data_IF_940396499596
#
_entry.id   IF_940396499596
#
_cell.length_a   1.000
_cell.length_b   1.000
_cell.length_c   1.000
_cell.angle_alpha   90.00
_cell.angle_beta   90.00
_cell.angle_gamma   90.00
#
_symmetry.space_group_name_H-M   'P 1'
#
loop_
_entity.id
_entity.type
_entity.pdbx_description
1 polymer ?
#
# COMPACT_ATOMS: atom_id res chain seq x y z
N UNK A 1 -2.28 -52.25 -32.43
CA UNK A 1 -1.70 -51.13 -31.07
C UNK A 1 -2.22 -50.96 -30.13
N UNK A 2 -1.58 -51.99 -29.51
CA UNK A 2 -1.89 -52.23 -27.70
C UNK A 2 -2.05 -51.39 -26.53
N UNK A 3 -3.09 -51.34 -26.80
CA UNK A 3 -3.45 -49.83 -25.21
C UNK A 3 -2.91 -50.84 -23.73
N UNK A 4 -1.99 -50.51 -23.61
CA UNK A 4 -1.15 -51.12 -21.90
C UNK A 4 -2.01 -50.44 -21.34
N UNK A 5 -2.52 -51.14 -20.48
CA UNK A 5 -2.86 -50.30 -19.09
C UNK A 5 -1.58 -49.79 -18.14
N UNK A 6 -1.74 -48.07 -18.28
CA UNK A 6 -1.06 -47.44 -17.47
C UNK A 6 -1.66 -48.28 -16.08
N UNK A 7 -0.83 -48.85 -14.87
CA UNK A 7 -1.15 -49.13 -13.64
C UNK A 7 -1.63 -47.99 -13.20
N UNK A 8 -2.79 -48.67 -12.24
CA UNK A 8 -3.22 -47.70 -11.24
C UNK A 8 -2.25 -46.74 -10.65
N UNK A 9 -1.64 -47.15 -10.45
CA UNK A 9 -0.32 -45.80 -9.42
C UNK A 9 -0.53 -44.84 -10.65
N UNK A 10 0.52 -45.21 -12.17
CA UNK A 10 0.96 -44.01 -13.16
C UNK A 10 -0.03 -43.43 -12.94
N UNK A 11 -1.39 -43.77 -12.98
CA UNK A 11 -2.95 -42.99 -13.24
C UNK A 11 -3.10 -41.59 -12.37
N UNK A 12 -2.76 -42.03 -10.66
CA UNK A 12 -3.03 -41.50 -9.56
C UNK A 12 -1.45 -40.48 -9.60
N UNK A 13 -0.13 -40.71 -9.79
CA UNK A 13 0.48 -39.40 -10.11
C UNK A 13 0.59 -38.81 -11.44
N UNK A 14 -0.18 -39.03 -12.65
CA UNK A 14 -0.73 -37.90 -13.06
C UNK A 14 -1.39 -37.16 -12.74
N UNK A 15 -2.63 -37.79 -12.65
CA UNK A 15 -3.60 -36.92 -12.04
C UNK A 15 -3.43 -35.88 -10.53
N UNK A 16 -2.31 -36.42 -9.56
CA UNK A 16 -1.54 -35.56 -8.84
C UNK A 16 -0.50 -34.43 -9.38
N UNK A 17 0.22 -34.93 -10.26
CA UNK A 17 0.67 -33.61 -11.17
C UNK A 17 0.42 -32.99 -11.72
N UNK A 18 -1.27 -33.18 -12.27
CA UNK A 18 -2.32 -32.14 -12.68
C UNK A 18 -2.86 -30.93 -12.06
N UNK A 19 -2.67 -31.73 -10.55
CA UNK A 19 -3.50 -31.33 -9.30
C UNK A 19 -2.34 -30.11 -9.23
N UNK A 20 -1.08 -30.13 -8.57
CA UNK A 20 -0.14 -29.50 -8.50
C UNK A 20 0.30 -28.13 -9.62
N UNK A 21 0.48 -29.00 -10.65
CA UNK A 21 0.39 -28.11 -11.85
C UNK A 21 -0.93 -26.77 -11.60
N UNK A 22 -2.09 -27.02 -11.97
CA UNK A 22 -3.31 -26.72 -11.18
C UNK A 22 -3.30 -25.33 -10.36
N UNK A 23 -3.21 -26.11 -9.34
CA UNK A 23 -2.29 -25.28 -8.67
C UNK A 23 -1.91 -23.94 -8.31
N UNK A 24 -0.59 -24.39 -8.71
CA UNK A 24 0.48 -23.31 -9.06
C UNK A 24 0.16 -22.71 -10.24
N UNK A 25 -0.59 -22.73 -11.08
CA UNK A 25 -1.04 -21.83 -12.37
C UNK A 25 -1.99 -20.71 -12.04
N UNK A 26 -2.68 -21.42 -11.04
CA UNK A 26 -3.75 -20.28 -10.30
C UNK A 26 -3.10 -19.70 -9.38
N UNK A 27 -2.07 -20.05 -8.69
CA UNK A 27 -1.57 -19.09 -7.70
C UNK A 27 -0.62 -18.37 -8.15
N UNK A 28 -0.02 -18.59 -8.65
CA UNK A 28 1.74 -18.06 -9.11
C UNK A 28 1.27 -16.52 -10.17
N UNK A 29 -0.15 -16.22 -10.72
CA UNK A 29 -0.40 -15.86 -11.28
C UNK A 29 -1.37 -14.21 -10.44
N UNK A 30 -1.86 -14.47 -9.54
CA UNK A 30 -2.49 -13.63 -8.44
C UNK A 30 -1.40 -13.40 -7.67
N UNK A 31 -0.48 -14.19 -7.42
CA UNK A 31 0.87 -13.69 -6.90
C UNK A 31 1.67 -12.72 -7.18
N UNK A 32 2.03 -12.75 -8.38
CA UNK A 32 2.43 -11.48 -9.57
C UNK A 32 1.96 -10.38 -9.11
N UNK A 33 0.33 -10.70 -9.84
CA UNK A 33 0.03 -9.59 -9.59
C UNK A 33 -0.28 -8.47 -8.75
N UNK A 34 -0.51 -9.41 -7.50
CA UNK A 34 -0.21 -8.78 -5.92
C UNK A 34 0.82 -7.99 -5.87
N UNK A 35 1.97 -8.79 -5.79
CA UNK A 35 3.10 -8.10 -5.68
C UNK A 35 3.34 -6.78 -5.89
N UNK A 36 3.24 -6.60 -7.92
CA UNK A 36 2.72 -5.23 -8.59
C UNK A 36 2.48 -4.54 -7.82
N UNK A 37 1.25 -4.43 -7.11
CA UNK A 37 0.11 -3.91 -6.50
C UNK A 37 1.11 -3.24 -5.42
N UNK A 38 1.30 -4.05 -4.54
CA UNK A 38 2.04 -3.93 -3.77
C UNK A 38 3.41 -2.82 -3.83
N UNK A 39 3.78 -3.33 -4.50
CA UNK A 39 5.29 -2.54 -5.24
C UNK A 39 4.78 -0.99 -5.97
N UNK A 40 3.91 -1.23 -6.09
CA UNK A 40 3.66 0.20 -6.77
C UNK A 40 3.05 0.85 -5.41
N UNK A 41 2.02 0.35 -4.40
CA UNK A 41 1.47 1.05 -2.97
C UNK A 41 2.68 1.43 -2.25
N UNK A 42 3.87 0.75 -2.22
CA UNK A 42 5.16 1.35 -1.30
C UNK A 42 5.93 2.74 -2.28
N UNK A 43 6.05 2.03 -3.43
CA UNK A 43 6.50 3.44 -4.36
C UNK A 43 5.83 4.77 -3.79
N UNK A 44 4.21 4.64 -4.12
CA UNK A 44 2.86 5.34 -4.08
C UNK A 44 3.53 6.17 -2.64
N UNK A 45 3.20 5.36 -1.72
CA UNK A 45 3.48 6.00 0.12
C UNK A 45 4.28 6.40 0.41
N UNK A 46 5.82 6.26 -0.26
CA UNK A 46 7.30 7.24 -0.38
C UNK A 46 7.13 8.39 -0.95
N UNK A 47 6.31 7.82 -1.89
CA UNK A 47 5.91 9.59 -2.94
C UNK A 47 5.50 10.67 -1.96
N UNK A 48 4.04 10.27 -1.52
CA UNK A 48 3.29 10.76 -0.93
C UNK A 48 3.84 11.16 0.59
N UNK A 49 4.52 10.65 1.67
CA UNK A 49 5.12 10.72 2.61
C UNK A 49 6.55 11.61 2.50
N UNK A 50 6.86 11.59 1.51
CA UNK A 50 8.05 12.54 0.77
C UNK A 50 7.58 14.06 0.71
N UNK A 51 6.83 14.24 -0.44
CA UNK A 51 5.64 15.00 -0.07
C UNK A 51 4.79 16.01 0.53
N UNK A 52 4.38 15.06 1.44
CA UNK A 52 3.97 15.55 2.88
C UNK A 52 5.02 16.30 3.99
N UNK A 53 6.43 15.79 3.80
CA UNK A 53 7.54 16.63 4.46
C UNK A 53 7.71 17.35 4.26
N UNK A 54 7.77 17.48 3.04
CA UNK A 54 8.03 19.10 2.34
C UNK A 54 7.05 20.29 2.44
N UNK A 55 5.97 19.47 2.27
CA UNK A 55 4.89 20.81 2.61
C UNK A 55 4.76 21.31 3.89
N UNK A 56 4.61 20.44 5.17
CA UNK A 56 4.86 20.60 6.19
C UNK A 56 6.33 21.66 6.56
N UNK A 57 7.40 21.34 5.53
CA UNK A 57 8.41 22.14 6.09
C UNK A 57 8.46 23.63 5.23
N UNK A 58 7.18 23.41 4.50
CA UNK A 58 7.26 24.64 3.55
C UNK A 58 6.13 25.89 4.12
N UNK A 59 5.12 25.04 4.76
CA UNK A 59 4.37 25.72 5.82
C UNK A 59 4.59 26.30 6.66
N UNK A 60 5.76 25.55 7.54
CA UNK A 60 6.39 26.14 8.32
C UNK A 60 6.98 27.58 8.42
N UNK A 61 8.44 27.08 7.15
CA UNK A 61 9.17 28.03 6.67
C UNK A 61 7.88 29.13 6.34
N UNK A 62 6.92 29.59 5.41
CA UNK A 62 6.00 30.39 5.01
C UNK A 62 5.56 30.98 6.70
N UNK A 63 5.11 30.50 7.57
CA UNK A 63 4.74 31.02 8.82
C UNK A 63 5.74 31.41 9.54
N UNK A 64 7.25 31.00 9.75
CA UNK A 64 7.84 31.93 10.41
C UNK A 64 8.69 32.71 9.56
N UNK A 65 8.99 33.15 8.28
CA UNK A 65 8.95 34.33 7.38
C UNK A 65 8.00 35.03 7.67
N UNK A 66 6.67 35.09 7.70
CA UNK A 66 5.85 36.32 7.76
C UNK A 66 5.71 36.69 8.87
N UNK A 67 5.06 35.92 10.24
CA UNK A 67 5.34 36.12 11.19
C UNK A 67 6.34 37.09 12.37
N UNK A 68 7.83 36.70 11.78
CA UNK A 68 8.82 36.99 12.07
C UNK A 68 8.87 36.97 13.81
N UNK A 69 8.71 35.87 14.24
CA UNK A 69 7.89 35.71 15.64
C UNK A 69 8.94 35.14 16.47
N UNK A 70 9.97 36.30 16.76
CA UNK A 70 11.06 36.06 17.92
C UNK A 70 10.42 36.49 19.36
N UNK A 71 11.05 35.33 19.89
CA UNK A 71 10.84 35.62 21.73
C UNK A 71 9.92 34.37 22.06
N UNK A 72 8.74 34.94 23.17
CA UNK A 72 7.65 34.37 23.40
C UNK A 72 6.68 33.31 22.71
N UNK A 73 6.51 33.53 21.29
CA UNK A 73 5.28 33.07 20.34
C UNK A 73 6.10 32.49 19.47
N UNK A 74 7.08 31.98 19.72
CA UNK A 74 8.02 30.53 19.32
C UNK A 74 7.44 29.24 18.75
N UNK A 75 6.81 28.89 19.65
CA UNK A 75 6.17 27.84 19.47
C UNK A 75 4.82 27.72 18.83
N UNK A 76 4.61 28.89 18.27
CA UNK A 76 3.03 28.95 17.74
C UNK A 76 3.25 28.11 16.09
N UNK A 77 4.22 28.57 15.06
CA UNK A 77 4.46 28.24 14.24
C UNK A 77 4.49 26.00 14.15
N UNK A 78 5.30 26.04 15.05
CA UNK A 78 5.08 24.42 15.59
C UNK A 78 3.85 23.42 15.68
N UNK A 79 2.57 24.25 16.88
CA UNK A 79 1.66 24.14 17.17
C UNK A 79 0.66 24.00 15.91
N UNK A 80 0.46 24.76 14.78
CA UNK A 80 0.04 24.83 14.08
C UNK A 80 0.19 23.83 12.80
N UNK A 81 1.21 23.62 12.63
CA UNK A 81 2.19 22.19 11.74
C UNK A 81 1.64 21.54 12.87
N UNK A 82 1.82 21.21 13.69
CA UNK A 82 1.58 19.82 14.43
C UNK A 82 -0.07 19.72 14.35
N UNK A 83 -1.05 20.77 14.21
CA UNK A 83 -2.51 20.71 13.83
C UNK A 83 -2.68 20.31 12.88
N UNK A 84 -1.68 20.73 12.07
CA UNK A 84 -1.78 20.49 9.96
C UNK A 84 -1.54 19.23 9.84
N UNK A 85 -0.49 18.32 10.07
CA UNK A 85 -0.39 17.14 10.19
C UNK A 85 -1.41 16.27 10.86
N UNK A 86 -2.06 16.59 11.76
CA UNK A 86 -2.96 16.01 12.57
C UNK A 86 -4.29 15.94 12.05
N UNK A 87 -4.48 17.34 11.35
CA UNK A 87 -5.53 16.89 10.01
C UNK A 87 -5.47 16.10 8.92
N UNK A 88 -4.15 15.96 7.86
CA UNK A 88 -3.57 15.35 7.10
C UNK A 88 -3.91 14.03 7.28
N UNK A 89 -3.04 13.68 9.21
CA UNK A 89 -3.41 11.95 9.41
C UNK A 89 -4.88 11.53 9.43
N UNK A 90 -5.78 12.55 9.95
CA UNK A 90 -6.92 12.13 9.70
C UNK A 90 -8.08 12.09 8.36
N UNK A 91 -7.50 12.91 7.60
CA UNK A 91 -7.82 12.89 6.37
C UNK A 91 -7.64 11.33 5.91
N UNK A 92 -6.17 11.00 5.63
CA UNK A 92 -5.70 9.95 5.43
C UNK A 92 -6.93 9.06 6.26
N UNK A 93 -6.78 8.71 7.43
CA UNK A 93 -7.45 8.14 8.41
C UNK A 93 -8.81 7.50 7.86
N UNK A 94 -9.59 8.79 7.34
CA UNK A 94 -11.24 8.68 6.69
C UNK A 94 -10.96 8.30 5.20
N UNK A 95 -10.12 8.78 4.87
CA UNK A 95 -10.19 8.44 3.34
C UNK A 95 -10.02 6.55 3.14
N UNK A 96 -8.78 6.12 4.14
CA UNK A 96 -8.88 4.40 4.15
C UNK A 96 -9.89 3.88 4.56
N UNK A 97 -10.40 4.64 5.97
CA UNK A 97 -11.68 4.00 6.40
C UNK A 97 -12.73 3.81 5.24
N UNK A 98 -13.09 5.32 4.51
CA UNK A 98 -13.88 5.24 3.55
C UNK A 98 -13.89 4.26 2.66
N UNK A 99 -12.67 3.69 1.56
CA UNK A 99 -12.30 2.90 0.95
C UNK A 99 -13.32 1.29 1.44
N UNK A 100 -13.08 1.36 2.87
CA UNK A 100 -13.38 -0.23 3.18
C UNK A 100 -14.72 0.10 3.62
N UNK A 101 -15.59 0.67 3.99
CA UNK A 101 -17.26 0.99 3.42
C UNK A 101 -17.89 0.11 2.01
N UNK A 102 -16.73 0.73 0.94
CA UNK A 102 -17.30 0.64 -0.40
C UNK A 102 -16.79 -1.05 -0.49
N UNK A 103 -17.97 -1.61 -0.08
CA UNK A 103 -17.44 -3.10 -0.53
C UNK A 103 -18.00 -3.51 -1.90
N UNK A 104 -17.10 -4.79 -2.16
CA UNK A 104 -17.01 -4.64 -3.55
C UNK A 104 -18.17 -5.25 -4.65
N UNK A 105 -18.61 -4.06 -5.20
CA UNK A 105 -19.75 -4.12 -5.96
C UNK A 105 -19.34 -4.93 -7.39
#
# INVERSE_FOLDING_TARGET
MPEQSKGVGTLVSELWQLIVAYLKQETIEPIKKLGRYVAFGVVGSLCLSIGLVMLLLAGLRALEAETRMTGNWSWAPYLITMVGCGVVAALAARAISANRRKGPA
#
